data_IF_939777568598
#
_entry.id   IF_939777568598
#
_cell.length_a   1.000
_cell.length_b   1.000
_cell.length_c   1.000
_cell.angle_alpha   90.00
_cell.angle_beta   90.00
_cell.angle_gamma   90.00
#
_symmetry.space_group_name_H-M   'P 1'
#
loop_
_entity.id
_entity.type
_entity.pdbx_description
1 polymer ?
#
# COMPACT_ATOMS: atom_id res chain seq x y z
N UNK A 1 14.73 -4.94 -18.04
CA UNK A 1 14.08 -3.82 -17.15
C UNK A 1 13.08 -4.05 -17.65
N UNK A 2 12.34 -4.17 -16.15
CA UNK A 2 10.56 -4.01 -16.25
C UNK A 2 10.22 -2.58 -15.67
N UNK A 3 9.14 -1.84 -16.14
CA UNK A 3 8.68 -1.01 -15.65
C UNK A 3 7.18 -0.98 -14.50
N UNK A 4 7.77 -0.34 -13.03
CA UNK A 4 6.89 -0.42 -12.17
C UNK A 4 5.98 1.30 -11.84
N UNK A 5 5.02 1.52 -11.20
CA UNK A 5 4.18 2.23 -11.19
C UNK A 5 3.68 2.12 -9.58
N UNK A 6 4.35 3.23 -8.65
CA UNK A 6 3.97 3.34 -7.72
C UNK A 6 3.17 4.85 -6.68
N UNK A 7 2.16 4.40 -6.29
CA UNK A 7 1.53 5.41 -6.10
C UNK A 7 2.41 5.67 -4.51
N UNK A 8 1.77 6.66 -4.12
CA UNK A 8 2.52 7.00 -2.87
C UNK A 8 4.02 7.11 -2.47
N UNK A 9 4.90 7.25 -3.57
CA UNK A 9 6.22 6.56 -3.34
C UNK A 9 7.23 7.69 -2.87
N UNK A 10 6.39 9.04 -1.74
CA UNK A 10 7.76 9.85 -1.62
C UNK A 10 8.02 9.73 -0.15
N UNK A 11 7.49 9.27 0.86
CA UNK A 11 7.92 8.71 1.99
C UNK A 11 7.81 7.21 2.32
N UNK A 12 8.45 6.68 3.72
CA UNK A 12 7.85 5.40 4.21
C UNK A 12 7.99 4.07 3.33
N UNK A 13 7.24 3.38 2.90
CA UNK A 13 6.44 1.88 2.47
C UNK A 13 7.27 2.27 0.88
N UNK A 14 6.53 3.08 0.43
CA UNK A 14 6.65 3.60 -1.29
C UNK A 14 7.15 4.10 -1.37
N UNK A 15 8.36 4.37 -0.32
CA UNK A 15 10.29 5.37 -1.19
C UNK A 15 10.66 4.35 -1.05
N UNK A 16 10.22 2.92 -0.13
CA UNK A 16 11.10 1.63 0.02
C UNK A 16 11.57 0.73 -0.98
N UNK A 17 9.91 0.71 -1.55
CA UNK A 17 9.72 -0.14 -2.98
C UNK A 17 10.37 0.53 -3.60
N UNK A 18 10.45 1.69 -4.35
CA UNK A 18 11.24 2.41 -5.28
C UNK A 18 12.32 2.04 -5.04
N UNK A 19 13.08 2.26 -3.88
CA UNK A 19 14.60 1.92 -3.67
C UNK A 19 14.87 0.51 -4.09
N UNK A 20 14.31 -0.44 -3.21
CA UNK A 20 14.56 -1.81 -3.73
C UNK A 20 14.26 -2.05 -5.23
N UNK A 21 13.15 -1.51 -6.42
CA UNK A 21 13.11 -1.31 -7.59
C UNK A 21 14.57 -1.23 -8.37
N UNK A 22 14.37 -0.05 -7.77
CA UNK A 22 15.73 0.63 -8.66
C UNK A 22 16.81 -0.06 -7.97
N UNK A 23 17.49 -0.16 -7.32
CA UNK A 23 18.68 -1.45 -6.98
C UNK A 23 18.58 -2.45 -7.68
N UNK A 24 17.46 -3.35 -8.08
CA UNK A 24 16.90 -4.37 -8.93
C UNK A 24 17.68 -3.85 -10.31
N UNK A 25 17.71 -2.80 -11.21
CA UNK A 25 18.05 -2.55 -12.35
C UNK A 25 16.34 -1.99 -13.21
N UNK A 26 15.50 -1.91 -12.23
CA UNK A 26 14.13 -1.63 -12.92
C UNK A 26 14.15 0.02 -12.51
N UNK A 27 13.06 0.53 -14.07
CA UNK A 27 12.33 1.60 -13.91
C UNK A 27 10.76 1.92 -13.33
N UNK A 28 10.82 3.20 -12.67
CA UNK A 28 9.97 3.34 -11.75
C UNK A 28 9.06 4.43 -12.12
N UNK A 29 7.81 4.77 -12.21
CA UNK A 29 7.07 5.95 -12.30
C UNK A 29 6.50 6.05 -10.69
N UNK A 30 6.71 6.86 -9.97
CA UNK A 30 6.08 7.75 -8.82
C UNK A 30 5.06 8.67 -9.31
N UNK A 31 4.07 8.59 -8.43
CA UNK A 31 2.91 9.10 -8.59
C UNK A 31 2.78 9.65 -6.90
N UNK A 32 2.81 10.73 -6.80
CA UNK A 32 2.49 11.24 -5.30
C UNK A 32 2.33 12.74 -5.51
N UNK A 33 2.40 13.64 -4.10
CA UNK A 33 2.15 15.07 -4.24
C UNK A 33 3.11 15.62 -3.88
N UNK A 34 4.24 15.35 -3.41
CA UNK A 34 5.80 15.37 -3.60
C UNK A 34 6.70 14.27 -4.36
N UNK A 35 7.58 15.10 -4.85
CA UNK A 35 8.80 13.70 -5.36
C UNK A 35 9.63 13.30 -4.34
N UNK A 36 9.46 12.17 -4.30
CA UNK A 36 10.83 11.07 -3.49
C UNK A 36 11.99 11.51 -3.29
N UNK A 37 12.28 11.85 -2.57
CA UNK A 37 13.84 11.85 -2.00
C UNK A 37 15.13 11.30 -3.03
N UNK A 38 14.82 10.43 -3.76
CA UNK A 38 15.76 9.65 -4.18
C UNK A 38 15.95 10.28 -5.67
N UNK A 39 17.20 10.33 -6.08
CA UNK A 39 17.95 11.01 -7.19
C UNK A 39 18.39 9.55 -8.08
N UNK A 40 17.64 9.20 -9.19
CA UNK A 40 18.31 8.08 -9.65
C UNK A 40 17.74 8.45 -11.87
N UNK A 41 18.06 8.27 -12.50
CA UNK A 41 17.90 8.14 -13.56
C UNK A 41 16.31 7.12 -14.24
N UNK A 42 16.45 6.24 -13.84
CA UNK A 42 15.39 5.48 -13.86
C UNK A 42 14.16 5.77 -13.38
N UNK A 43 14.12 6.59 -12.27
CA UNK A 43 12.69 7.32 -11.78
C UNK A 43 12.01 8.18 -12.44
N UNK A 44 10.97 8.22 -12.67
CA UNK A 44 9.96 9.35 -12.99
C UNK A 44 9.38 9.92 -12.00
N UNK A 45 9.28 10.91 -11.61
CA UNK A 45 7.53 11.31 -10.86
C UNK A 45 6.51 12.40 -11.38
N UNK A 46 5.44 12.02 -11.28
CA UNK A 46 4.37 12.82 -11.36
C UNK A 46 3.50 13.08 -10.35
N UNK A 47 3.25 14.34 -10.41
CA UNK A 47 2.93 15.34 -8.82
C UNK A 47 1.16 15.09 -9.19
N UNK A 48 0.81 13.94 -8.06
CA UNK A 48 -1.46 13.83 -8.31
C UNK A 48 -1.22 14.07 -6.47
N UNK A 49 -2.71 13.83 -5.92
CA UNK A 49 -3.28 13.91 -4.92
C UNK A 49 -4.48 12.88 -4.82
N UNK A 50 -4.25 11.43 -4.25
CA UNK A 50 -5.38 10.92 -4.54
C UNK A 50 -6.61 10.74 -3.67
N UNK A 51 -6.70 12.03 -2.63
CA UNK A 51 -7.92 12.19 -2.01
C UNK A 51 -8.27 13.35 -2.66
N UNK A 52 -7.98 13.75 -3.89
CA UNK A 52 -8.88 14.01 -5.08
C UNK A 52 -9.61 13.57 -6.32
N UNK A 53 -10.73 13.80 -6.84
CA UNK A 53 -11.31 13.45 -7.85
C UNK A 53 -10.42 14.10 -9.20
N UNK A 54 -9.26 14.45 -9.13
CA UNK A 54 -8.63 14.73 -10.41
C UNK A 54 -7.78 13.76 -11.16
N UNK A 55 -7.96 14.46 -12.80
CA UNK A 55 -7.83 13.11 -13.40
C UNK A 55 -6.18 12.89 -13.53
N UNK A 56 -6.08 11.76 -13.30
CA UNK A 56 -4.53 11.10 -13.38
C UNK A 56 -4.51 11.42 -14.83
N UNK A 57 -3.05 11.78 -14.38
CA UNK A 57 -1.94 11.88 -15.67
C UNK A 57 -1.93 10.43 -16.95
N UNK A 58 -1.95 10.58 -18.06
CA UNK A 58 -2.00 9.08 -18.51
C UNK A 58 -0.07 8.57 -18.48
N UNK A 59 -0.02 7.39 -17.87
CA UNK A 59 1.38 6.34 -18.32
C UNK A 59 1.32 5.96 -19.71
N UNK A 60 2.02 5.90 -20.06
CA UNK A 60 1.59 4.90 -21.62
C UNK A 60 3.18 3.77 -21.31
N UNK A 61 2.53 3.05 -22.28
CA UNK A 61 3.39 1.46 -22.46
C UNK A 61 2.87 0.76 -21.36
N UNK A 62 3.70 -0.71 -21.63
CA UNK A 62 3.68 -1.44 -20.87
C UNK A 62 4.25 -1.66 -19.32
N UNK A 63 3.22 -2.08 -18.45
CA UNK A 63 3.39 -1.48 -17.19
C UNK A 63 3.33 -3.12 -16.10
N UNK A 64 4.83 -3.87 -15.87
CA UNK A 64 4.99 -4.80 -14.65
C UNK A 64 4.18 -4.81 -13.38
N UNK A 65 4.29 -3.89 -13.01
CA UNK A 65 3.21 -4.15 -11.71
C UNK A 65 3.31 -2.17 -10.97
N UNK A 66 2.04 -2.58 -9.77
CA UNK A 66 1.71 -1.12 -9.49
C UNK A 66 1.81 -1.33 -7.75
N UNK A 67 2.10 -0.88 -7.46
CA UNK A 67 1.48 -0.59 -5.62
C UNK A 67 0.97 0.91 -5.49
N UNK A 68 0.17 0.95 -4.44
CA UNK A 68 -1.02 1.61 -4.44
C UNK A 68 -0.39 1.80 -2.67
N UNK A 69 0.13 2.65 -2.45
CA UNK A 69 0.67 3.11 -0.89
C UNK A 69 -0.09 4.01 -0.42
N UNK A 70 -0.56 5.12 -0.59
CA UNK A 70 -1.36 6.13 -0.29
C UNK A 70 -2.34 5.69 0.66
N UNK A 71 -2.43 6.00 1.84
CA UNK A 71 -3.36 5.96 3.31
C UNK A 71 -3.43 7.10 4.54
N UNK A 72 -4.03 6.61 5.28
CA UNK A 72 -4.41 7.53 6.03
C UNK A 72 -4.57 6.86 7.69
N UNK A 73 -4.28 7.08 8.84
CA UNK A 73 -4.55 7.42 10.05
C UNK A 73 -4.86 8.17 10.69
N UNK A 74 -6.50 7.64 10.58
CA UNK A 74 -7.74 8.80 11.84
C UNK A 74 -8.24 7.77 12.80
N UNK A 75 -7.46 8.23 14.13
CA UNK A 75 -7.88 7.16 15.10
C UNK A 75 -8.89 7.82 16.12
N UNK A 76 -10.00 7.45 16.04
CA UNK A 76 -11.17 8.68 17.03
C UNK A 76 -12.26 7.07 17.95
N UNK A 77 -12.77 7.25 18.53
CA UNK A 77 -13.72 7.27 19.16
C UNK A 77 -14.87 6.80 18.01
N UNK A 78 -15.91 5.83 17.82
CA UNK A 78 -16.64 6.13 16.73
C UNK A 78 -17.94 6.86 16.84
N UNK A 79 -18.22 7.41 17.90
CA UNK A 79 -19.31 8.85 18.62
C UNK A 79 -18.54 10.04 18.25
N UNK A 80 -17.06 9.66 17.75
CA UNK A 80 -16.90 11.41 17.46
C UNK A 80 -16.32 11.56 15.85
N UNK A 81 -16.18 10.30 15.21
CA UNK A 81 -16.08 10.42 13.94
C UNK A 81 -17.20 11.12 12.99
N UNK A 82 -17.16 11.63 12.39
CA UNK A 82 -18.10 12.02 11.29
C UNK A 82 -18.47 11.29 9.96
N UNK A 83 -19.27 11.33 9.16
CA UNK A 83 -19.32 10.63 8.27
C UNK A 83 -19.01 11.34 7.35
N UNK A 84 -18.05 12.33 7.03
CA UNK A 84 -17.37 13.00 6.26
C UNK A 84 -15.67 12.25 6.34
N UNK A 85 -15.56 11.89 7.63
CA UNK A 85 -14.34 11.57 8.18
C UNK A 85 -13.94 10.14 7.67
N UNK A 86 -15.49 9.22 7.33
CA UNK A 86 -15.06 8.19 7.12
C UNK A 86 -15.05 7.72 5.44
N UNK A 87 -15.50 9.26 4.80
CA UNK A 87 -16.24 9.64 3.29
C UNK A 87 -14.41 9.97 2.69
N UNK A 88 -13.95 10.55 3.36
CA UNK A 88 -12.33 10.91 3.45
C UNK A 88 -11.61 9.53 3.49
N UNK A 89 -11.34 8.94 4.79
CA UNK A 89 -10.49 7.64 4.31
C UNK A 89 -11.14 6.81 3.01
N UNK A 90 -11.96 6.85 2.67
CA UNK A 90 -12.62 5.61 1.67
C UNK A 90 -12.56 6.53 0.40
N UNK A 91 -12.66 7.82 0.18
CA UNK A 91 -11.81 8.26 -0.98
C UNK A 91 -10.45 8.06 -1.49
N UNK A 92 -9.91 8.31 -0.34
CA UNK A 92 -8.15 8.24 -0.56
C UNK A 92 -7.61 6.52 -0.38
N UNK A 93 -8.14 5.65 0.22
CA UNK A 93 -7.51 4.59 0.60
C UNK A 93 -8.29 3.45 -0.48
N UNK A 94 -9.50 3.44 -1.06
CA UNK A 94 -10.18 2.88 -2.04
C UNK A 94 -10.61 3.97 -3.25
N UNK A 95 -11.01 5.02 -3.49
CA UNK A 95 -11.48 5.40 -4.46
C UNK A 95 -10.17 5.85 -5.62
N UNK A 96 -9.02 6.27 -4.41
CA UNK A 96 -7.48 6.98 -5.58
C UNK A 96 -7.13 5.26 -5.78
N UNK A 97 -7.46 4.20 -5.67
CA UNK A 97 -7.08 2.72 -5.57
C UNK A 97 -7.80 2.37 -6.77
N UNK A 98 -9.23 2.65 -7.20
CA UNK A 98 -9.19 1.83 -8.18
C UNK A 98 -9.50 2.85 -9.57
N UNK A 99 -9.42 4.24 -9.30
CA UNK A 99 -9.26 5.24 -9.86
C UNK A 99 -7.53 4.94 -10.83
N UNK A 100 -6.69 5.09 -9.98
CA UNK A 100 -5.56 4.27 -10.64
C UNK A 100 -5.48 3.28 -11.07
N UNK A 101 -6.14 2.20 -11.35
CA UNK A 101 -5.84 0.33 -11.42
C UNK A 101 -6.92 0.68 -12.51
N UNK A 102 -8.13 1.70 -12.75
CA UNK A 102 -8.61 1.61 -13.93
C UNK A 102 -8.05 2.11 -15.09
N UNK A 103 -7.17 3.31 -14.83
CA UNK A 103 -6.31 4.01 -15.75
C UNK A 103 -5.38 3.17 -16.34
N UNK A 104 -4.32 2.18 -15.42
CA UNK A 104 -3.17 1.71 -15.95
C UNK A 104 -3.79 0.21 -16.26
N UNK A 105 -4.86 -0.25 -16.02
CA UNK A 105 -5.29 -1.56 -16.70
C UNK A 105 -4.75 -1.83 -17.66
N UNK A 106 -5.05 -0.74 -18.83
CA UNK A 106 -4.62 -1.40 -20.54
C UNK A 106 -2.99 -1.89 -20.45
N UNK A 107 -2.28 -0.87 -20.06
CA UNK A 107 -0.76 -1.03 -19.76
C UNK A 107 -0.24 -2.29 -18.54
N UNK A 108 -1.11 -3.05 -17.48
CA UNK A 108 -0.76 -4.00 -16.86
C UNK A 108 -1.37 -5.22 -17.56
N UNK A 109 -2.22 -4.79 -18.52
CA UNK A 109 -2.83 -6.44 -19.57
C UNK A 109 -1.85 -6.44 -20.36
N UNK A 110 -1.19 -5.42 -20.93
CA UNK A 110 0.08 -5.41 -22.13
C UNK A 110 1.07 -6.65 -21.91
N UNK A 111 0.98 -7.05 -20.23
CA UNK A 111 2.12 -7.62 -19.88
C UNK A 111 1.56 -8.75 -19.26
N UNK A 112 1.93 -10.46 -19.51
CA UNK A 112 1.56 -11.31 -19.13
C UNK A 112 2.11 -11.67 -17.63
N UNK A 113 1.36 -11.41 -16.65
CA UNK A 113 1.56 -12.13 -15.28
C UNK A 113 2.07 -10.30 -14.59
N UNK A 114 2.08 -9.43 -15.03
CA UNK A 114 1.79 -8.47 -14.19
C UNK A 114 0.90 -8.16 -12.90
N UNK A 115 1.53 -7.38 -11.86
CA UNK A 115 1.07 -7.50 -10.72
C UNK A 115 0.97 -6.22 -9.64
N UNK A 116 -0.26 -6.49 -8.92
CA UNK A 116 -0.66 -5.49 -8.78
C UNK A 116 -1.01 -5.41 -6.79
N UNK A 117 -0.12 -4.65 -5.99
CA UNK A 117 0.11 -4.96 -4.08
C UNK A 117 -0.86 -3.69 -3.57
N UNK A 118 -1.83 -4.03 -3.09
CA UNK A 118 -2.39 -2.95 -2.15
C UNK A 118 -2.04 -2.89 -0.74
N UNK A 119 -2.74 -2.14 0.09
CA UNK A 119 -2.12 -2.47 1.57
C UNK A 119 -3.83 -2.43 2.26
N UNK A 120 -3.57 -3.44 2.98
CA UNK A 120 -4.68 -2.92 3.94
C UNK A 120 -4.26 -3.08 5.29
N UNK A 121 -4.74 -3.54 6.75
CA UNK A 121 -4.01 -3.21 7.96
C UNK A 121 -4.58 -4.44 8.56
N UNK A 122 -4.14 -5.09 9.91
CA UNK A 122 -4.25 -6.32 10.62
C UNK A 122 -5.40 -5.65 11.09
N UNK A 123 -5.80 -4.22 11.79
CA UNK A 123 -7.22 -3.88 12.14
C UNK A 123 -8.27 -4.51 11.90
N UNK A 124 -8.29 -5.25 10.32
CA UNK A 124 -9.57 -5.41 9.73
C UNK A 124 -9.81 -6.95 10.32
N UNK A 125 -9.12 -7.78 10.35
CA UNK A 125 -9.22 -9.01 11.00
C UNK A 125 -9.22 -9.12 12.65
N UNK A 126 -8.55 -8.07 13.06
CA UNK A 126 -8.39 -8.50 14.50
C UNK A 126 -9.49 -7.51 15.55
N UNK A 127 -9.98 -6.57 14.79
CA UNK A 127 -10.82 -5.42 15.48
C UNK A 127 -10.06 -4.82 16.60
N UNK A 128 -9.80 -3.58 16.24
CA UNK A 128 -8.77 -2.61 17.01
C UNK A 128 -10.24 -1.31 17.00
N UNK A 129 -9.68 -0.98 18.65
CA UNK A 129 -10.67 0.56 19.16
C UNK A 129 -9.99 1.80 18.58
N UNK A 130 -10.99 1.88 18.20
CA UNK A 130 -10.98 3.55 17.51
C UNK A 130 -10.06 3.60 15.96
N UNK A 131 -10.60 2.01 15.14
CA UNK A 131 -9.55 2.29 14.07
C UNK A 131 -11.17 2.36 13.02
N UNK A 132 -12.60 2.74 13.51
CA UNK A 132 -13.75 1.70 12.89
C UNK A 132 -14.02 2.71 11.34
N UNK A 133 -13.11 4.18 10.71
CA UNK A 133 -13.25 4.53 9.60
C UNK A 133 -12.02 3.90 9.29
N UNK A 134 -10.64 3.63 9.18
CA UNK A 134 -9.95 3.50 8.46
C UNK A 134 -9.69 1.68 8.24
N UNK A 135 -10.34 1.29 9.23
CA UNK A 135 -10.96 -0.85 9.16
C UNK A 135 -11.86 -0.98 8.16
N UNK A 136 -12.98 -0.05 7.93
CA UNK A 136 -14.02 0.22 6.69
C UNK A 136 -13.29 0.03 5.75
N UNK A 137 -12.61 0.97 5.24
CA UNK A 137 -12.34 1.31 3.93
C UNK A 137 -10.79 0.22 3.81
N UNK A 138 -10.55 -0.26 4.61
CA UNK A 138 -8.95 -1.20 4.32
C UNK A 138 -9.47 -2.68 4.00
N UNK A 139 -11.00 -2.87 4.69
CA UNK A 139 -12.16 -3.18 4.43
C UNK A 139 -12.36 -3.65 3.13
N UNK A 140 -12.71 -2.52 2.58
CA UNK A 140 -13.21 -2.49 1.23
C UNK A 140 -12.22 -2.91 0.14
N UNK A 141 -10.72 -2.38 0.56
CA UNK A 141 -9.58 -3.04 -0.15
C UNK A 141 -9.02 -4.36 -0.21
N UNK A 142 -9.40 -5.32 0.86
CA UNK A 142 -9.49 -6.45 1.04
C UNK A 142 -10.42 -7.53 -0.11
N UNK A 143 -11.60 -6.48 -0.23
CA UNK A 143 -12.73 -7.07 -0.98
C UNK A 143 -12.50 -6.62 -2.51
N UNK A 144 -11.90 -5.80 -2.75
CA UNK A 144 -11.38 -5.11 -3.89
C UNK A 144 -10.11 -6.09 -4.73
N UNK A 145 -9.15 -6.55 -3.62
CA UNK A 145 -7.55 -7.46 -4.25
C UNK A 145 -8.52 -9.05 -4.57
N UNK A 146 -9.98 -9.45 -3.88
CA UNK A 146 -10.11 -10.77 -4.31
C UNK A 146 -11.15 -10.54 -5.60
N UNK A 147 -11.86 -9.22 -5.54
CA UNK A 147 -12.40 -9.42 -7.02
C UNK A 147 -11.72 -9.53 -8.30
N UNK A 148 -11.05 -7.98 -7.89
CA UNK A 148 -9.82 -7.89 -8.82
C UNK A 148 -8.89 -9.04 -9.30
N UNK A 149 -8.78 -9.68 -8.24
CA UNK A 149 -7.75 -10.87 -8.23
C UNK A 149 -8.40 -12.17 -9.80
N UNK A 150 -9.82 -12.14 -9.22
CA UNK A 150 -10.75 -13.25 -9.83
C UNK A 150 -11.00 -12.80 -11.20
N UNK A 151 -10.83 -11.34 -11.35
CA UNK A 151 -11.63 -10.61 -12.40
C UNK A 151 -10.26 -10.77 -13.49
N UNK A 152 -9.11 -10.65 -13.03
CA UNK A 152 -8.02 -10.28 -14.02
C UNK A 152 -7.44 -11.42 -14.49
N UNK A 153 -7.75 -12.43 -13.65
CA UNK A 153 -6.51 -13.73 -14.16
C UNK A 153 -6.75 -14.48 -14.95
N UNK A 154 -6.02 -14.91 -15.92
CA UNK A 154 -4.58 -15.36 -15.21
C UNK A 154 -3.60 -14.12 -15.87
N UNK A 155 -4.08 -13.20 -16.69
CA UNK A 155 -3.35 -12.15 -17.33
C UNK A 155 -2.39 -11.15 -15.88
N UNK A 156 -2.95 -10.81 -14.72
CA UNK A 156 -3.18 -10.14 -13.89
C UNK A 156 -3.23 -10.56 -12.51
N UNK A 157 -2.08 -10.26 -11.35
CA UNK A 157 -1.88 -11.23 -10.38
C UNK A 157 -2.41 -9.72 -9.21
N UNK A 158 -3.44 -10.13 -8.24
CA UNK A 158 -3.74 -8.83 -7.55
C UNK A 158 -3.37 -9.34 -6.00
N UNK A 159 -2.55 -8.91 -5.13
CA UNK A 159 -2.74 -9.12 -3.40
C UNK A 159 -3.03 -8.09 -3.17
N UNK A 160 -2.75 -7.78 -1.61
CA UNK A 160 -3.06 -7.08 -0.45
C UNK A 160 -1.85 -7.70 0.59
N UNK A 161 -0.67 -6.33 0.97
CA UNK A 161 -0.33 -7.00 1.97
C UNK A 161 -1.25 -6.03 3.56
N UNK A 162 -1.42 -6.77 4.83
CA UNK A 162 -1.77 -6.41 5.74
C UNK A 162 -0.82 -6.20 6.90
N UNK A 163 -0.06 -4.98 6.80
CA UNK A 163 1.26 -4.10 7.87
C UNK A 163 0.21 -4.16 9.28
N UNK A 164 0.78 -4.34 10.64
CA UNK A 164 0.59 -3.72 11.63
C UNK A 164 1.30 -2.11 11.81
N UNK A 165 1.79 -1.82 13.10
CA UNK A 165 2.52 -0.47 13.01
C UNK A 165 4.13 -0.36 12.42
N UNK A 166 4.00 0.47 11.20
CA UNK A 166 5.19 0.64 11.09
C UNK A 166 6.09 1.61 11.28
N UNK A 167 7.41 1.85 11.46
CA UNK A 167 7.81 3.11 11.62
C UNK A 167 8.03 4.32 10.34
N UNK A 168 7.00 5.05 10.30
CA UNK A 168 6.65 5.51 9.07
C UNK A 168 6.69 7.43 9.21
N UNK A 169 6.98 8.51 8.36
CA UNK A 169 6.05 9.54 8.98
C UNK A 169 4.82 10.27 8.93
N UNK A 170 3.64 8.93 8.62
CA UNK A 170 2.22 8.45 8.93
C UNK A 170 2.25 8.22 10.49
N UNK A 171 2.85 7.26 10.64
CA UNK A 171 2.66 6.86 12.09
C UNK A 171 3.77 7.74 13.52
N UNK A 172 4.57 8.96 12.69
CA UNK A 172 5.50 9.21 13.95
C UNK A 172 4.49 10.01 15.25
N UNK A 173 3.02 10.18 15.36
CA UNK A 173 2.45 10.42 16.42
C UNK A 173 2.11 9.48 17.36
N UNK A 174 1.67 8.48 16.87
CA UNK A 174 1.79 7.02 17.49
C UNK A 174 3.11 6.82 18.23
N UNK A 175 4.48 6.75 17.51
CA UNK A 175 5.54 6.33 17.82
C UNK A 175 6.15 7.97 18.36
N UNK A 176 5.85 9.11 19.08
CA UNK A 176 6.49 10.54 19.39
C UNK A 176 7.10 10.13 20.97
N UNK A 177 7.05 9.02 21.62
CA UNK A 177 7.79 9.37 23.36
C UNK A 177 8.13 7.36 23.02
N UNK A 178 9.58 7.73 23.37
CA UNK A 178 10.25 6.16 23.68
C UNK A 178 9.10 5.31 24.43
N UNK A 179 8.56 5.92 25.70
CA UNK A 179 7.31 4.94 26.26
C UNK A 179 6.29 4.45 24.93
N UNK A 180 5.60 5.19 24.33
CA UNK A 180 4.59 4.87 23.17
C UNK A 180 5.56 3.78 22.29
N UNK A 181 6.33 4.10 22.17
CA UNK A 181 7.30 3.34 21.24
C UNK A 181 7.62 2.10 21.86
N UNK A 182 8.05 1.95 22.74
CA UNK A 182 8.19 0.29 23.96
C UNK A 182 7.00 -0.29 23.96
N UNK A 183 6.01 0.44 24.08
CA UNK A 183 4.57 -0.33 24.59
C UNK A 183 3.81 -0.41 23.32
N UNK A 184 4.09 0.17 22.39
CA UNK A 184 3.65 -0.49 20.85
C UNK A 184 4.16 -1.41 20.31
N UNK A 185 5.85 -1.63 20.78
CA UNK A 185 6.94 -2.84 20.21
C UNK A 185 6.60 -4.33 21.21
N UNK A 186 6.16 -3.90 22.28
CA UNK A 186 5.85 -4.95 23.51
C UNK A 186 4.17 -5.75 22.97
N UNK A 187 3.73 -4.90 22.23
CA UNK A 187 2.21 -5.39 21.11
C UNK A 187 2.59 -6.82 20.19
N UNK A 188 4.21 -6.47 20.14
CA UNK A 188 3.89 -7.44 18.74
C UNK A 188 5.54 -8.59 19.18
N UNK A 189 4.81 -9.69 19.45
CA UNK A 189 5.68 -10.94 19.71
C UNK A 189 7.30 -11.01 19.12
N UNK A 190 7.56 -10.40 17.96
CA UNK A 190 8.94 -10.23 17.39
C UNK A 190 9.62 -8.69 18.70
N UNK A 191 8.34 -7.96 19.46
CA UNK A 191 9.25 -7.55 20.40
C UNK A 191 9.44 -5.83 19.84
N UNK A 192 9.20 -5.91 18.43
CA UNK A 192 9.78 -4.33 17.55
C UNK A 192 8.06 -3.93 17.18
N UNK A 193 8.15 -2.46 16.22
CA UNK A 193 7.58 -2.27 15.59
C UNK A 193 8.45 -2.61 14.00
N UNK A 194 7.62 -2.59 13.01
CA UNK A 194 7.84 -2.45 11.55
C UNK A 194 8.60 -1.75 11.24
N UNK A 195 9.69 -2.09 10.41
CA UNK A 195 10.31 -1.03 9.50
C UNK A 195 9.59 -0.79 8.42
N UNK A 196 9.76 -0.39 7.43
CA UNK A 196 9.44 0.63 5.89
C UNK A 196 9.89 -1.08 4.86
N UNK A 197 11.06 -1.47 5.14
CA UNK A 197 11.58 -2.53 4.69
C UNK A 197 11.16 -4.00 4.84
N UNK A 198 10.50 -3.87 5.99
CA UNK A 198 9.80 -5.40 6.02
C UNK A 198 8.89 -5.50 5.48
N UNK A 199 7.94 -4.28 5.24
CA UNK A 199 6.70 -4.76 4.02
C UNK A 199 7.23 -4.06 2.77
N UNK A 200 7.84 -3.55 2.10
CA UNK A 200 8.59 -3.14 0.93
C UNK A 200 9.55 -4.79 0.51
N UNK A 201 9.84 -5.06 1.36
CA UNK A 201 10.41 -6.83 0.59
C UNK A 201 9.32 -7.80 0.35
N UNK A 202 8.31 -7.60 1.06
CA UNK A 202 6.76 -8.60 0.58
C UNK A 202 6.23 -7.91 -0.71
N UNK A 203 6.37 -6.67 -0.85
CA UNK A 203 5.73 -5.70 -1.62
C UNK A 203 6.79 -6.35 -3.08
N UNK A 204 8.07 -5.74 -3.14
CA UNK A 204 9.03 -6.20 -4.48
C UNK A 204 8.86 -8.10 -4.85
N UNK A 205 8.24 -8.83 -3.64
CA UNK A 205 8.52 -10.03 -3.93
C UNK A 205 7.19 -10.23 -4.64
N UNK A 206 6.01 -9.80 -4.35
CA UNK A 206 4.63 -9.41 -5.05
C UNK A 206 4.52 -9.31 -6.11
N UNK A 207 5.50 -8.24 -6.72
CA UNK A 207 5.68 -7.57 -7.77
C UNK A 207 6.27 -8.25 -8.73
N UNK A 208 7.15 -9.37 -8.18
CA UNK A 208 8.24 -9.65 -8.65
C UNK A 208 7.72 -11.19 -9.19
N UNK A 209 8.17 -12.20 -10.46
CA UNK A 209 7.78 -13.26 -11.04
C UNK A 209 7.84 -14.45 -10.31
N UNK A 210 8.70 -14.13 -9.02
CA UNK A 210 8.56 -15.23 -8.00
C UNK A 210 7.63 -15.46 -7.00
N UNK A 211 6.32 -14.66 -7.14
CA UNK A 211 4.94 -14.73 -6.78
C UNK A 211 4.24 -14.94 -7.45
N UNK A 212 4.81 -15.66 -8.69
CA UNK A 212 3.46 -16.46 -10.51
C UNK A 212 2.60 -17.19 -9.66
N UNK A 213 2.39 -17.72 -8.48
CA UNK A 213 1.13 -18.56 -7.94
C UNK A 213 0.64 -17.79 -7.07
N UNK A 214 0.74 -16.58 -6.63
CA UNK A 214 0.11 -16.10 -5.60
C UNK A 214 -0.84 -15.05 -5.96
N UNK A 215 -2.21 -14.69 -6.00
CA UNK A 215 -2.91 -14.30 -5.98
C UNK A 215 -4.35 -14.28 -5.01
N UNK A 216 -5.41 -13.14 -5.10
CA UNK A 216 -6.52 -12.77 -4.25
C UNK A 216 -6.19 -13.09 -2.82
N UNK A 217 -4.45 -13.15 -2.28
CA UNK A 217 -4.46 -12.87 -0.84
C UNK A 217 -4.03 -11.57 -0.29
N UNK A 218 -4.49 -11.99 1.05
CA UNK A 218 -4.18 -10.88 1.72
C UNK A 218 -3.31 -11.42 2.94
N UNK A 219 -2.04 -10.79 2.66
CA UNK A 219 -0.70 -11.31 3.82
C UNK A 219 -0.34 -10.52 4.71
N UNK A 220 -0.66 -10.98 6.25
CA UNK A 220 0.19 -10.06 7.26
C UNK A 220 1.47 -10.26 7.36
N UNK A 221 2.11 -9.45 7.81
CA UNK A 221 3.39 -7.98 7.95
C UNK A 221 3.63 -7.21 9.19
N UNK A 222 3.65 -8.12 10.65
CA UNK A 222 2.46 -7.59 11.30
C UNK A 222 3.76 -8.36 12.89
N UNK A 223 4.57 -8.49 12.51
CA UNK A 223 5.91 -9.31 13.89
C UNK A 223 5.08 -10.13 14.87
N UNK A 224 4.09 -11.07 14.10
CA UNK A 224 3.19 -11.97 14.44
C UNK A 224 1.97 -11.47 15.58
N UNK A 225 1.42 -10.20 15.55
CA UNK A 225 0.77 -9.58 15.83
C UNK A 225 -0.76 -10.32 16.00
N UNK A 226 -0.80 -10.27 14.59
CA UNK A 226 -2.42 -10.99 14.04
C UNK A 226 -2.41 -12.71 14.39
N UNK A 227 -1.63 -13.27 14.62
CA UNK A 227 -1.55 -14.75 14.72
C UNK A 227 -1.02 -15.47 15.71
N UNK A 228 -0.61 -14.99 16.38
CA UNK A 228 0.22 -15.49 17.62
C UNK A 228 -0.38 -14.79 19.19
N UNK A 229 -0.44 -15.48 20.03
CA UNK A 229 -0.93 -15.49 21.22
C UNK A 229 0.23 -14.71 22.47
#
# INVERSE_FOLDING_TARGET
VKHYVIAGGSHGIGQEIIQQLLNSGHQVTCISRTAPSISHSALGHIAHDFSQAAELPAIEGPIDGVAYCPGSINLKMFRSLKPEEFQQDFDLNVMGAVRLLQKLQPGLKAVQGSSVVLFSTVAVQQGMAFHSSIAAAKGAIEGLTRSLAAEWAPSIRVNAIAPSLVETTLSAKLLSSPEKAEASAKRHPLARVGRPEDIASLAVFLLSEQSGWITGQVMGVDGGMSALR
#
